data_IF_684287514869
#
_entry.id   IF_684287514869
#
_cell.length_a   1.000
_cell.length_b   1.000
_cell.length_c   1.000
_cell.angle_alpha   90.00
_cell.angle_beta   90.00
_cell.angle_gamma   90.00
#
_symmetry.space_group_name_H-M   'P 1'
#
loop_
_entity.id
_entity.type
_entity.pdbx_description
1 polymer ?
#
# COMPACT_ATOMS: atom_id res chain seq x y z
N UNK A 1 -8.82 4.19 6.68
CA UNK A 1 -7.38 3.95 6.75
C UNK A 1 -6.77 5.33 7.28
N UNK A 2 -5.34 4.90 8.10
CA UNK A 2 -4.42 6.19 7.57
C UNK A 2 -3.09 5.85 7.13
N UNK A 3 -2.71 6.44 6.07
CA UNK A 3 -1.48 6.41 5.54
C UNK A 3 -0.38 7.20 5.56
N UNK A 4 1.05 6.57 5.46
CA UNK A 4 2.12 7.44 5.54
C UNK A 4 2.93 7.33 4.73
N UNK A 5 3.21 8.33 3.61
CA UNK A 5 4.23 8.43 2.62
C UNK A 5 5.28 9.17 3.12
N UNK A 6 6.91 8.64 3.65
CA UNK A 6 7.70 9.57 3.74
C UNK A 6 6.80 10.44 4.96
N UNK A 7 7.28 11.67 5.11
CA UNK A 7 6.90 12.33 6.25
C UNK A 7 5.28 12.86 6.13
N UNK A 8 4.62 12.49 5.06
CA UNK A 8 3.16 13.14 5.16
C UNK A 8 2.20 11.48 5.45
N UNK A 9 1.33 12.12 6.57
CA UNK A 9 0.36 11.26 6.65
C UNK A 9 -1.06 11.70 6.83
N UNK A 10 -1.79 11.11 6.25
CA UNK A 10 -3.36 11.44 5.78
C UNK A 10 -4.14 10.08 6.71
N UNK A 11 -5.15 10.62 6.81
CA UNK A 11 -6.54 9.50 6.75
C UNK A 11 -7.26 10.00 5.39
N UNK A 12 -7.29 8.80 5.04
CA UNK A 12 -8.15 8.13 3.65
C UNK A 12 -9.44 7.23 3.45
N UNK A 13 -10.35 7.49 2.64
CA UNK A 13 -11.34 6.89 2.59
C UNK A 13 -11.55 5.41 1.16
N UNK A 14 -12.64 5.48 0.53
CA UNK A 14 -12.97 4.28 -0.34
C UNK A 14 -12.83 5.69 -1.33
N UNK A 15 -12.20 5.17 -2.72
CA UNK A 15 -11.91 6.00 -3.73
C UNK A 15 -10.63 6.86 -3.14
N UNK A 16 -10.29 7.53 -2.38
CA UNK A 16 -8.84 8.36 -2.35
C UNK A 16 -7.64 7.13 -2.83
N UNK A 17 -6.87 8.01 -3.68
CA UNK A 17 -5.68 7.41 -3.89
C UNK A 17 -4.61 8.36 -3.50
N UNK A 18 -3.53 7.56 -3.78
CA UNK A 18 -1.92 8.25 -3.35
C UNK A 18 -0.49 7.53 -4.25
N UNK A 19 -0.34 8.18 -4.50
CA UNK A 19 1.09 7.45 -5.07
C UNK A 19 2.46 7.76 -4.18
N UNK A 20 2.55 6.05 -3.64
CA UNK A 20 4.33 6.46 -2.82
C UNK A 20 5.31 6.10 -3.67
N UNK A 21 6.10 7.23 -3.99
CA UNK A 21 7.77 7.31 -4.91
C UNK A 21 8.94 6.55 -4.19
N UNK A 22 9.54 5.56 -5.36
CA UNK A 22 10.44 4.78 -5.24
C UNK A 22 11.04 4.97 -3.87
N UNK A 23 11.85 4.63 -3.44
CA UNK A 23 12.42 3.97 -2.36
C UNK A 23 11.92 5.35 -1.22
N UNK A 24 10.94 5.50 -1.27
CA UNK A 24 10.15 6.28 0.05
C UNK A 24 8.88 5.32 0.89
N UNK A 25 9.20 5.44 2.39
CA UNK A 25 8.90 4.81 3.19
C UNK A 25 7.47 4.87 2.89
N UNK A 26 6.70 3.60 3.29
CA UNK A 26 4.87 4.30 3.21
C UNK A 26 4.17 2.78 3.95
N UNK A 27 3.68 2.82 4.08
CA UNK A 27 2.67 2.09 4.78
C UNK A 27 1.21 2.60 5.55
N UNK A 28 0.36 2.08 6.04
CA UNK A 28 -1.16 1.98 6.58
C UNK A 28 -1.54 1.35 7.74
N UNK A 29 -2.29 2.02 8.36
CA UNK A 29 -3.03 1.69 9.57
C UNK A 29 -4.85 1.77 9.43
N UNK A 30 -4.91 0.64 9.97
CA UNK A 30 -6.91 0.29 10.14
C UNK A 30 -6.70 1.03 11.42
N UNK A 31 -7.77 2.11 11.17
CA UNK A 31 -8.40 2.95 12.43
C UNK A 31 -9.30 2.90 13.18
N UNK A 32 -10.17 1.49 12.21
CA UNK A 32 -11.37 1.05 12.72
C UNK A 32 -11.82 -0.47 13.22
N UNK A 33 -12.92 -0.60 13.12
CA UNK A 33 -12.91 -2.48 13.58
C UNK A 33 -13.64 -3.20 12.26
N UNK A 34 -13.76 -2.11 11.20
CA UNK A 34 -13.92 -2.84 9.85
C UNK A 34 -12.98 -3.26 9.24
N UNK A 35 -12.99 -4.53 8.69
CA UNK A 35 -11.90 -4.56 7.10
C UNK A 35 -11.81 -3.72 6.10
N UNK A 36 -9.96 -3.51 5.49
CA UNK A 36 -10.14 -2.48 4.80
C UNK A 36 -9.96 -3.16 3.54
N UNK A 37 -9.95 -3.07 1.90
CA UNK A 37 -9.93 -3.80 1.18
C UNK A 37 -8.96 -2.60 0.45
N UNK A 38 -7.55 -2.89 0.44
CA UNK A 38 -6.72 -1.61 -0.12
C UNK A 38 -6.10 -2.44 -1.32
N UNK A 39 -5.62 -1.99 -2.64
CA UNK A 39 -5.07 -2.06 -3.92
C UNK A 39 -4.11 -1.46 -4.25
N UNK A 40 -3.13 -2.20 -4.26
CA UNK A 40 -1.82 -1.56 -4.05
C UNK A 40 -1.23 -1.86 -5.75
N UNK A 41 -0.79 -0.79 -6.30
CA UNK A 41 -0.61 -1.05 -7.90
C UNK A 41 0.87 -0.70 -8.13
N UNK A 42 2.02 -1.73 -8.37
CA UNK A 42 3.43 -1.44 -8.40
C UNK A 42 3.74 -1.35 -9.85
N UNK A 43 4.43 -0.48 -10.05
CA UNK A 43 5.05 -0.02 -11.28
C UNK A 43 6.76 0.23 -11.71
N UNK A 44 7.90 -0.59 -11.53
CA UNK A 44 7.58 -1.86 -12.55
C UNK A 44 7.04 -2.75 -11.51
N UNK A 45 6.54 -3.99 -11.84
CA UNK A 45 5.54 -5.01 -11.07
C UNK A 45 7.04 -5.66 -10.36
N UNK A 46 6.28 -5.88 -9.17
CA UNK A 46 7.68 -5.89 -7.91
C UNK A 46 7.87 -6.86 -8.02
N UNK A 47 9.45 -6.97 -7.65
CA UNK A 47 10.37 -8.69 -8.04
C UNK A 47 10.02 -9.96 -6.65
N UNK A 48 9.82 -9.19 -5.77
CA UNK A 48 8.98 -9.79 -4.24
C UNK A 48 7.90 -10.25 -4.72
N UNK A 49 6.89 -9.77 -4.97
CA UNK A 49 5.49 -10.60 -5.11
C UNK A 49 5.77 -11.41 -5.99
N UNK A 50 6.54 -11.24 -7.41
CA UNK A 50 6.16 -11.88 -8.69
C UNK A 50 7.16 -13.28 -7.86
N UNK A 51 8.11 -13.47 -7.51
CA UNK A 51 8.96 -14.53 -6.74
C UNK A 51 8.18 -14.93 -5.97
N UNK A 52 7.38 -14.38 -5.10
CA UNK A 52 6.76 -15.08 -4.16
C UNK A 52 5.55 -15.97 -4.51
N UNK A 53 4.93 -15.30 -5.61
CA UNK A 53 3.88 -15.96 -6.17
C UNK A 53 4.41 -17.26 -7.06
N UNK A 54 5.35 -17.04 -7.67
CA UNK A 54 5.83 -18.16 -7.97
C UNK A 54 6.39 -19.52 -7.45
N UNK A 55 7.11 -19.11 -6.48
CA UNK A 55 7.21 -19.97 -5.15
C UNK A 55 6.28 -20.90 -4.63
N UNK A 56 5.13 -20.00 -4.84
CA UNK A 56 3.44 -20.64 -4.16
C UNK A 56 3.11 -21.51 -5.07
N UNK A 57 3.49 -22.31 -6.14
CA UNK A 57 2.95 -22.69 -7.10
C UNK A 57 3.67 -23.75 -6.89
#
# INVERSE_FOLDING_TARGET
MRLTVGDEVRDIGPGDMWYAPANVKHGGEILGHEPVVFIDVYAPPSRTIAQWIENKK
#
